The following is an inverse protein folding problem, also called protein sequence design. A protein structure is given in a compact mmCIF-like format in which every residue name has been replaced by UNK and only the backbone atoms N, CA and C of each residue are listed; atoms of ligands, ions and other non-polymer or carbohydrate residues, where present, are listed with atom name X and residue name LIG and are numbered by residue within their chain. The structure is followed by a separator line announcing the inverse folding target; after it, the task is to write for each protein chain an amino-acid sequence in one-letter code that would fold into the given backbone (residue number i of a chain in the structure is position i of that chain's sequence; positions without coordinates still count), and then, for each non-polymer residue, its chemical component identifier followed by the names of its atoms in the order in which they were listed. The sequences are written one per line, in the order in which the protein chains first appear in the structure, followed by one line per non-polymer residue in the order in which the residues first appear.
data_IF_708286569765
#
_entry.id   IF_708286569765
#
_cell.length_a   1.000
_cell.length_b   1.000
_cell.length_c   1.000
_cell.angle_alpha   90.00
_cell.angle_beta   90.00
_cell.angle_gamma   90.00
#
_symmetry.space_group_name_H-M   'P 1'
#
loop_
_entity.id
_entity.type
_entity.pdbx_description
1 polymer ?
#
# COMPACT_ATOMS: atom_id res chain seq x y z
N UNK A 1 -17.68 24.38 56.46
CA UNK A 1 -16.63 23.83 55.67
C UNK A 1 -16.77 22.69 55.09
N UNK A 2 -17.16 21.49 55.76
CA UNK A 2 -17.46 20.14 54.95
C UNK A 2 -18.02 20.55 53.50
N UNK A 3 -18.97 21.00 53.30
CA UNK A 3 -19.46 21.40 52.28
C UNK A 3 -18.60 21.59 50.72
N UNK A 4 -18.04 22.58 51.29
CA UNK A 4 -16.60 22.72 50.16
C UNK A 4 -15.76 22.36 50.04
N UNK A 5 -15.18 21.16 50.78
CA UNK A 5 -14.49 20.00 50.96
C UNK A 5 -14.60 18.94 49.88
N UNK A 6 -16.20 18.38 50.05
CA UNK A 6 -16.91 17.56 49.08
C UNK A 6 -16.89 17.93 47.94
N UNK A 7 -17.12 18.85 47.91
CA UNK A 7 -17.48 19.94 45.96
C UNK A 7 -16.20 19.66 45.47
N UNK A 8 -14.88 20.10 46.30
CA UNK A 8 -13.85 20.41 45.73
C UNK A 8 -12.97 18.74 45.21
N UNK A 9 -13.44 17.52 45.90
CA UNK A 9 -12.99 16.90 45.89
C UNK A 9 -13.75 15.95 44.74
N UNK A 10 -15.14 16.02 44.82
CA UNK A 10 -15.85 15.95 43.30
C UNK A 10 -15.26 16.62 42.12
N UNK A 11 -14.85 17.69 42.01
CA UNK A 11 -14.64 18.41 41.10
C UNK A 11 -12.92 17.99 40.57
N UNK A 12 -12.16 17.56 41.57
CA UNK A 12 -10.40 16.62 41.09
C UNK A 12 -10.80 15.32 40.42
N UNK A 13 -11.68 14.44 41.34
CA UNK A 13 -12.74 13.32 40.63
C UNK A 13 -12.87 13.55 39.02
N UNK A 14 -13.68 14.51 38.77
CA UNK A 14 -14.51 14.94 37.46
C UNK A 14 -13.36 15.04 36.62
N UNK A 15 -12.65 16.12 36.99
CA UNK A 15 -11.37 16.97 36.35
C UNK A 15 -10.25 15.74 35.73
N UNK A 16 -10.07 14.56 36.94
CA UNK A 16 -9.34 13.41 36.73
C UNK A 16 -9.69 12.67 35.89
N UNK A 17 -10.80 12.22 35.62
CA UNK A 17 -11.74 11.16 35.08
C UNK A 17 -12.05 12.01 33.53
N UNK A 18 -11.88 13.09 33.42
CA UNK A 18 -11.80 14.05 32.30
C UNK A 18 -10.39 13.81 31.38
N UNK A 19 -9.73 14.10 31.92
CA UNK A 19 -7.73 14.19 32.22
C UNK A 19 -7.85 12.87 31.68
N UNK A 20 -8.06 11.45 32.14
CA UNK A 20 -7.99 10.56 31.86
C UNK A 20 -8.77 9.58 30.52
N UNK A 21 -9.60 10.07 30.18
CA UNK A 21 -10.24 10.53 28.93
C UNK A 21 -9.79 10.85 27.53
N UNK A 22 -9.01 11.75 27.63
CA UNK A 22 -8.52 12.77 26.52
C UNK A 22 -7.15 12.27 26.63
N UNK A 23 -6.43 11.97 27.52
CA UNK A 23 -4.97 11.03 27.26
C UNK A 23 -5.12 9.95 26.10
N UNK A 24 -5.99 9.01 25.85
CA UNK A 24 -5.49 8.29 24.80
C UNK A 24 -5.65 8.61 23.45
N UNK A 25 -6.65 10.28 23.76
CA UNK A 25 -7.13 10.83 22.32
C UNK A 25 -6.02 11.36 21.85
N UNK A 26 -5.62 12.11 22.81
CA UNK A 26 -4.23 12.95 22.84
C UNK A 26 -2.97 12.29 22.50
N UNK A 27 -2.50 10.96 23.00
CA UNK A 27 -1.46 9.87 22.58
C UNK A 27 -1.72 9.61 20.77
N UNK A 28 -2.75 9.68 20.34
CA UNK A 28 -3.31 8.93 19.49
C UNK A 28 -2.79 10.25 18.64
N UNK A 29 -3.66 11.75 18.71
CA UNK A 29 -3.81 13.18 18.35
C UNK A 29 -2.01 12.94 17.69
N UNK A 30 -1.32 13.08 18.66
CA UNK A 30 -0.01 13.16 18.94
C UNK A 30 0.98 12.54 17.71
N UNK A 31 0.53 10.81 17.72
CA UNK A 31 1.38 9.50 17.11
C UNK A 31 1.01 10.02 15.50
N UNK A 32 -0.64 9.99 15.43
CA UNK A 32 -0.56 10.53 14.11
C UNK A 32 0.37 11.59 13.90
N UNK A 33 0.06 12.72 14.48
CA UNK A 33 0.99 14.21 14.09
C UNK A 33 2.52 13.87 13.74
N UNK A 34 2.67 13.11 14.45
CA UNK A 34 4.32 12.48 14.40
C UNK A 34 4.89 11.72 13.03
N UNK A 35 4.06 10.65 12.49
CA UNK A 35 3.71 9.76 11.57
C UNK A 35 3.48 11.08 10.27
N UNK A 36 2.47 11.57 10.69
CA UNK A 36 2.22 12.75 9.31
C UNK A 36 4.45 13.92 8.83
N UNK A 37 4.43 13.53 10.01
CA UNK A 37 6.10 14.61 9.80
C UNK A 37 6.96 13.97 9.18
N UNK A 38 6.79 12.62 9.41
CA UNK A 38 7.97 11.47 8.85
C UNK A 38 7.81 11.63 7.34
N UNK A 39 6.82 11.67 6.75
CA UNK A 39 6.25 11.78 5.62
C UNK A 39 7.24 12.34 4.67
N UNK A 40 7.89 11.29 4.22
CA UNK A 40 8.96 11.98 2.67
C UNK A 40 8.26 12.05 1.47
N UNK A 41 7.69 13.14 1.26
CA UNK A 41 7.06 13.41 0.09
C UNK A 41 8.04 13.64 -1.07
N UNK A 42 9.34 14.08 -0.65
CA UNK A 42 10.50 15.02 -1.72
C UNK A 42 10.50 13.90 -2.57
N UNK A 43 11.29 14.62 -3.96
CA UNK A 43 11.84 13.58 -4.83
C UNK A 43 10.80 13.49 -6.47
N UNK A 44 11.21 12.78 -7.23
CA UNK A 44 10.34 12.63 -8.39
C UNK A 44 9.35 11.96 -8.10
N UNK A 45 8.19 12.50 -8.87
CA UNK A 45 6.67 12.04 -9.00
C UNK A 45 6.38 11.99 -10.38
N UNK A 46 6.02 10.71 -11.10
CA UNK A 46 4.89 11.51 -12.23
C UNK A 46 3.64 10.32 -12.51
N UNK A 47 2.92 10.71 -13.36
CA UNK A 47 1.72 10.52 -13.29
C UNK A 47 0.37 11.36 -14.55
N UNK A 48 -0.44 10.93 -13.97
CA UNK A 48 -1.68 10.77 -15.53
C UNK A 48 -2.91 11.74 -14.92
N UNK A 49 -3.50 12.47 -16.05
CA UNK A 49 -4.58 13.15 -15.68
C UNK A 49 -5.40 11.37 -16.71
N UNK A 50 -6.27 11.21 -15.41
CA UNK A 50 -7.58 10.20 -15.90
C UNK A 50 -8.76 11.18 -15.43
N UNK A 51 -9.38 11.23 -17.14
CA UNK A 51 -10.66 11.27 -17.72
C UNK A 51 -11.61 10.09 -18.00
N UNK A 52 -12.45 10.54 -17.24
CA UNK A 52 -14.10 9.47 -17.25
C UNK A 52 -13.65 8.02 -17.15
N UNK A 53 -13.33 7.77 -16.11
CA UNK A 53 -12.44 6.49 -15.65
C UNK A 53 -11.38 5.84 -16.91
N UNK A 54 -11.40 6.05 -18.24
CA UNK A 54 -10.26 5.72 -18.97
C UNK A 54 -9.42 5.97 -19.95
N UNK A 55 -9.75 7.19 -20.18
CA UNK A 55 -8.70 7.67 -20.96
C UNK A 55 -7.79 8.85 -20.26
N UNK A 56 -6.36 8.72 -20.62
CA UNK A 56 -5.17 9.23 -20.60
C UNK A 56 -5.37 10.76 -20.59
N UNK A 57 -5.36 11.65 -20.24
CA UNK A 57 -5.37 13.11 -20.53
C UNK A 57 -3.30 13.38 -20.38
N UNK A 58 -3.51 14.47 -19.93
CA UNK A 58 -2.30 15.20 -19.60
C UNK A 58 -1.41 14.36 -18.51
N UNK A 59 -0.13 14.20 -19.00
CA UNK A 59 1.12 13.18 -18.73
C UNK A 59 1.65 14.45 -17.90
N UNK A 60 2.31 14.21 -16.19
CA UNK A 60 2.87 14.90 -15.30
C UNK A 60 4.27 14.35 -14.62
N UNK A 61 4.64 15.25 -14.84
CA UNK A 61 6.36 14.40 -14.26
C UNK A 61 6.81 15.80 -13.23
N UNK A 62 7.05 15.49 -12.01
CA UNK A 62 7.39 16.65 -11.02
C UNK A 62 8.79 16.25 -10.55
N UNK A 63 9.24 17.44 -9.86
CA UNK A 63 10.95 17.48 -8.76
C UNK A 63 10.77 18.01 -7.90
N UNK A 64 10.41 17.96 -6.50
CA UNK A 64 10.56 18.82 -5.37
C UNK A 64 11.33 18.30 -4.65
N UNK A 65 11.76 19.55 -3.46
CA UNK A 65 11.31 19.33 -2.28
C UNK A 65 10.70 20.17 -1.21
N UNK A 66 10.41 19.61 -0.04
CA UNK A 66 9.96 20.04 1.03
C UNK A 66 10.67 20.16 2.10
N UNK A 67 10.64 21.31 2.71
CA UNK A 67 11.77 21.78 3.65
C UNK A 67 10.88 22.66 4.81
N UNK A 68 11.03 22.72 5.89
CA UNK A 68 9.99 22.58 6.96
C UNK A 68 8.60 23.06 6.61
N UNK A 69 7.74 22.19 5.68
CA UNK A 69 6.35 22.42 4.96
C UNK A 69 6.28 23.17 4.12
N UNK A 70 8.05 24.00 3.50
CA UNK A 70 7.83 24.82 2.20
C UNK A 70 8.16 23.96 1.03
N UNK A 71 7.30 23.68 -0.32
CA UNK A 71 7.63 23.29 -1.17
C UNK A 71 8.23 24.02 -2.74
N UNK A 72 9.24 23.25 -3.03
CA UNK A 72 10.06 24.28 -4.26
C UNK A 72 10.53 22.99 -5.48
N UNK A 73 10.12 23.27 -6.74
CA UNK A 73 10.59 22.60 -7.21
C UNK A 73 10.11 22.53 -8.51
N UNK A 74 9.78 21.86 -10.04
CA UNK A 74 9.42 22.16 -11.09
C UNK A 74 8.52 21.22 -11.59
N UNK A 75 7.41 21.46 -12.21
CA UNK A 75 6.35 20.50 -13.12
C UNK A 75 6.87 20.46 -14.59
N UNK A 76 6.56 19.30 -14.70
CA UNK A 76 6.43 19.07 -16.67
C UNK A 76 5.28 18.66 -16.71
N UNK A 77 4.62 19.27 -17.78
CA UNK A 77 3.25 18.91 -18.28
C UNK A 77 3.37 18.89 -19.92
N UNK A 78 2.80 16.89 -20.24
CA UNK A 78 2.55 16.65 -21.80
C UNK A 78 1.07 16.96 -21.64
N UNK A 79 0.43 17.83 -22.51
CA UNK A 79 -1.17 17.84 -22.60
C UNK A 79 -1.99 16.95 -23.49
N UNK A 80 -2.65 16.91 -23.61
CA UNK A 80 -3.60 15.85 -24.36
C UNK A 80 -3.34 16.49 -26.31
N UNK A 81 -2.76 17.15 -26.61
CA UNK A 81 -2.30 17.73 -27.59
C UNK A 81 -0.75 17.75 -28.59
N UNK A 82 -0.15 17.33 -26.73
CA UNK A 82 1.40 17.11 -27.48
C UNK A 82 2.15 18.22 -26.84
N UNK A 83 1.45 19.64 -26.44
CA UNK A 83 2.16 20.45 -25.98
C UNK A 83 2.52 20.33 -24.41
N UNK A 84 4.15 20.63 -24.89
CA UNK A 84 4.79 20.29 -23.36
C UNK A 84 5.23 21.58 -22.64
N UNK A 85 5.14 21.77 -21.43
CA UNK A 85 5.30 23.32 -20.55
C UNK A 85 5.84 22.98 -19.44
N UNK A 86 7.30 23.68 -18.83
CA UNK A 86 8.32 23.32 -17.85
C UNK A 86 7.54 24.75 -16.97
N UNK A 87 7.62 24.16 -15.74
CA UNK A 87 7.31 25.35 -14.97
C UNK A 87 7.84 25.11 -13.34
N UNK A 88 8.31 26.02 -12.68
CA UNK A 88 9.03 26.75 -11.07
C UNK A 88 7.52 25.91 -10.32
N UNK A 89 7.37 25.38 -9.35
CA UNK A 89 6.22 25.17 -8.84
C UNK A 89 6.72 25.64 -7.38
N UNK A 90 6.05 26.27 -6.60
CA UNK A 90 6.03 26.49 -5.08
C UNK A 90 5.28 26.10 -4.07
N UNK A 91 5.03 25.77 -3.51
CA UNK A 91 3.67 25.69 -2.31
C UNK A 91 4.30 25.24 -1.29
N UNK A 92 2.84 24.31 -0.39
CA UNK A 92 3.03 23.73 1.30
C UNK A 92 2.44 22.31 1.10
N UNK A 93 3.07 22.06 2.22
CA UNK A 93 2.70 20.75 2.71
C UNK A 93 2.26 21.02 4.01
N UNK A 94 0.59 20.39 3.90
CA UNK A 94 0.33 20.50 5.67
C UNK A 94 -0.53 18.95 5.60
N UNK A 95 -0.18 17.92 6.63
CA UNK A 95 -0.44 16.57 6.92
C UNK A 95 0.24 16.29 5.74
N UNK A 96 -0.88 15.52 4.56
CA UNK A 96 -0.79 14.69 3.58
C UNK A 96 -1.07 15.44 2.66
N UNK A 97 -1.59 16.81 2.19
CA UNK A 97 -2.08 18.03 1.36
C UNK A 97 -0.79 18.42 1.02
N UNK A 98 -0.43 18.60 -0.14
CA UNK A 98 0.16 19.57 -0.72
C UNK A 98 -0.81 20.91 -1.44
N UNK A 99 -0.25 21.91 -1.41
CA UNK A 99 -0.73 22.97 -2.07
C UNK A 99 0.51 23.60 -3.02
N UNK A 100 -0.37 23.72 -4.38
CA UNK A 100 0.96 23.55 -5.66
C UNK A 100 0.70 24.66 -6.21
N UNK A 101 1.42 26.00 -6.24
CA UNK A 101 1.16 26.86 -7.36
C UNK A 101 2.20 27.14 -8.38
N UNK A 102 1.65 26.91 -9.44
CA UNK A 102 2.69 27.48 -10.72
C UNK A 102 3.32 28.91 -10.80
N UNK A 103 4.88 29.05 -10.62
CA UNK A 103 4.95 30.68 -10.52
C UNK A 103 5.92 31.07 -11.56
N UNK A 104 6.57 30.31 -12.33
CA UNK A 104 7.66 30.92 -13.29
C UNK A 104 7.36 29.72 -14.60
N UNK A 105 7.47 30.22 -15.61
CA UNK A 105 7.74 29.36 -17.09
C UNK A 105 8.91 29.17 -17.12
N UNK A 106 9.69 27.94 -17.50
CA UNK A 106 10.75 27.71 -17.84
C UNK A 106 10.65 27.36 -19.24
N UNK A 107 9.63 26.54 -19.86
CA UNK A 107 9.89 26.55 -21.03
C UNK A 107 8.20 26.19 -21.35
N UNK A 108 8.07 26.12 -22.56
CA UNK A 108 6.63 26.11 -23.49
C UNK A 108 7.07 25.98 -24.99
N UNK A 109 6.19 25.12 -25.50
CA UNK A 109 5.94 24.40 -26.99
C UNK A 109 5.55 25.41 -27.77
N UNK A 110 4.62 25.94 -26.98
CA UNK A 110 4.23 27.25 -28.29
C UNK A 110 4.94 29.06 -28.05
N UNK A 111 5.52 28.84 -27.01
CA UNK A 111 5.85 29.96 -26.63
C UNK A 111 5.04 31.54 -26.59
N UNK A 112 4.27 30.99 -25.97
CA UNK A 112 3.09 31.84 -24.95
C UNK A 112 3.44 31.42 -23.99
N UNK A 113 2.94 32.13 -22.90
CA UNK A 113 3.13 32.32 -21.56
C UNK A 113 1.36 31.69 -21.09
N UNK A 114 1.71 30.11 -20.34
CA UNK A 114 0.70 29.48 -19.96
C UNK A 114 -0.06 29.96 -18.76
N UNK A 115 -1.67 29.85 -18.95
CA UNK A 115 -2.12 30.03 -17.56
C UNK A 115 -1.70 29.55 -16.32
N UNK A 116 -1.07 29.92 -15.27
CA UNK A 116 -0.49 29.18 -14.25
C UNK A 116 -1.81 28.60 -13.43
N UNK A 117 -1.56 27.21 -13.00
CA UNK A 117 -2.09 26.93 -12.16
C UNK A 117 -2.13 26.41 -10.89
N UNK A 118 -2.86 26.67 -10.30
CA UNK A 118 -2.90 26.15 -9.09
C UNK A 118 -3.71 24.84 -8.52
N UNK A 119 -3.17 24.08 -8.07
CA UNK A 119 -4.00 22.57 -7.68
C UNK A 119 -3.22 21.97 -6.28
N UNK A 120 -4.22 21.69 -5.52
CA UNK A 120 -3.94 20.65 -4.32
C UNK A 120 -3.58 19.45 -4.74
N UNK A 121 -3.28 18.18 -4.08
CA UNK A 121 -2.59 16.85 -4.15
C UNK A 121 -3.05 16.57 -2.78
N UNK A 122 -3.82 15.42 -2.78
CA UNK A 122 -3.69 14.94 -1.37
C UNK A 122 -3.04 13.71 -1.46
N UNK A 123 -1.90 13.35 -0.30
CA UNK A 123 -0.92 11.85 -0.15
C UNK A 123 -2.25 10.83 0.13
N UNK A 124 -2.45 9.61 -0.70
CA UNK A 124 -3.06 8.31 0.30
C UNK A 124 -1.94 8.02 0.91
N UNK A 125 -2.37 7.75 2.27
CA UNK A 125 -1.55 6.39 2.99
C UNK A 125 -1.49 5.41 2.67
N UNK A 126 -2.72 4.53 2.36
CA UNK A 126 -3.17 3.60 2.13
C UNK A 126 -2.59 2.86 0.60
N UNK A 127 -2.95 3.68 -0.39
CA UNK A 127 -2.25 3.27 -1.85
C UNK A 127 -1.04 3.90 -1.98
N UNK A 128 -0.77 5.13 -1.62
CA UNK A 128 0.71 5.92 -1.81
C UNK A 128 0.94 6.62 -2.73
N UNK A 129 -0.28 6.81 -3.50
CA UNK A 129 -0.63 7.83 -4.93
C UNK A 129 -1.02 9.62 -4.06
N UNK A 130 -0.63 10.81 -4.91
CA UNK A 130 -1.06 11.40 -5.02
C UNK A 130 -1.96 11.89 -5.58
N UNK A 131 -2.84 12.38 -5.33
CA UNK A 131 -4.08 12.02 -5.83
C UNK A 131 -4.97 13.87 -5.76
N UNK A 132 -5.58 14.32 -6.99
CA UNK A 132 -6.35 15.55 -7.21
C UNK A 132 -7.70 15.12 -6.43
N UNK A 133 -8.22 16.24 -6.26
CA UNK A 133 -9.78 15.98 -5.73
C UNK A 133 -10.38 15.99 -7.24
N UNK A 134 -11.71 15.18 -7.54
CA UNK A 134 -11.95 15.42 -8.89
C UNK A 134 -12.64 16.48 -9.01
N UNK A 135 -12.15 16.60 -10.41
CA UNK A 135 -12.57 18.00 -11.00
C UNK A 135 -13.88 17.80 -11.96
N UNK A 136 -15.17 18.13 -11.25
CA UNK A 136 -16.36 18.21 -11.85
C UNK A 136 -16.82 18.73 -13.37
N UNK A 137 -16.01 19.82 -13.61
CA UNK A 137 -15.89 20.40 -14.81
C UNK A 137 -15.03 19.41 -16.19
N UNK A 138 -14.05 18.95 -15.34
CA UNK A 138 -13.36 18.24 -16.72
C UNK A 138 -13.71 16.84 -16.78
N UNK A 139 -14.22 16.07 -15.66
CA UNK A 139 -14.71 14.90 -15.19
C UNK A 139 -13.48 13.75 -14.78
N UNK A 140 -12.15 14.55 -14.27
CA UNK A 140 -10.71 14.31 -13.97
C UNK A 140 -10.45 14.61 -12.82
N UNK A 141 -9.39 13.35 -12.76
CA UNK A 141 -8.73 13.55 -11.58
C UNK A 141 -7.38 13.20 -11.94
N UNK A 142 -6.31 13.47 -10.90
CA UNK A 142 -4.69 13.84 -11.58
C UNK A 142 -4.17 12.95 -10.45
N UNK A 143 -3.50 11.94 -11.17
CA UNK A 143 -2.93 10.86 -9.88
C UNK A 143 -1.52 10.44 -10.41
N UNK A 144 -0.58 10.72 -9.74
CA UNK A 144 0.50 10.81 -9.60
C UNK A 144 1.24 9.76 -8.61
N UNK A 145 2.25 8.83 -8.33
CA UNK A 145 3.32 8.37 -8.00
C UNK A 145 4.59 8.43 -8.01
N UNK A 146 5.21 8.22 -6.87
CA UNK A 146 6.55 8.16 -6.35
C UNK A 146 7.74 7.49 -7.08
N UNK A 147 8.45 7.68 -8.16
CA UNK A 147 9.38 7.04 -8.99
C UNK A 147 10.41 7.80 -9.32
N UNK A 148 11.56 6.73 -8.92
CA UNK A 148 13.20 6.85 -9.24
C UNK A 148 13.22 7.09 -10.99
N UNK A 149 13.23 8.54 -11.61
CA UNK A 149 13.75 8.75 -12.91
C UNK A 149 14.31 9.98 -12.65
N UNK A 150 15.38 10.18 -14.17
CA UNK A 150 15.99 11.10 -14.38
C UNK A 150 15.13 12.32 -14.26
N UNK A 151 14.87 13.25 -13.68
CA UNK A 151 14.24 14.32 -14.38
C UNK A 151 14.88 15.55 -15.00
N UNK A 152 14.71 15.57 -16.70
CA UNK A 152 14.98 16.72 -17.00
C UNK A 152 14.32 17.71 -17.44
N UNK A 153 14.24 19.00 -16.75
CA UNK A 153 13.72 20.32 -17.39
C UNK A 153 13.47 20.57 -18.44
N UNK A 154 14.88 20.54 -19.20
CA UNK A 154 15.33 21.00 -20.50
C UNK A 154 14.81 19.99 -21.68
N UNK A 155 14.10 18.62 -21.12
CA UNK A 155 13.87 17.87 -22.34
C UNK A 155 12.30 18.12 -23.07
N UNK A 156 12.54 18.19 -24.34
CA UNK A 156 10.66 19.04 -24.92
C UNK A 156 9.64 17.78 -24.78
N UNK A 157 9.40 16.84 -24.34
CA UNK A 157 8.80 15.65 -24.43
C UNK A 157 9.05 14.90 -22.81
N UNK A 158 8.21 14.09 -23.18
CA UNK A 158 8.43 13.21 -21.45
C UNK A 158 9.22 11.83 -22.38
N UNK A 159 9.92 11.70 -21.87
CA UNK A 159 10.94 10.58 -22.55
C UNK A 159 10.51 9.30 -22.93
N UNK A 160 9.94 8.71 -21.35
CA UNK A 160 9.62 7.52 -21.61
C UNK A 160 8.07 7.74 -21.17
N UNK A 161 7.22 6.67 -21.94
CA UNK A 161 5.44 6.32 -21.73
C UNK A 161 5.32 4.94 -21.48
N UNK A 162 6.06 4.22 -21.60
CA UNK A 162 6.05 2.40 -21.42
C UNK A 162 4.97 2.53 -19.81
N UNK A 163 5.66 2.47 -18.86
CA UNK A 163 4.81 2.94 -17.95
C UNK A 163 3.32 3.48 -18.09
N UNK A 164 2.67 4.06 -18.49
CA UNK A 164 1.29 4.44 -18.23
C UNK A 164 0.17 3.57 -18.38
N UNK A 165 0.02 2.35 -19.62
CA UNK A 165 -0.79 1.24 -19.59
C UNK A 165 -0.90 0.81 -18.04
N UNK A 166 0.58 -0.12 -18.04
CA UNK A 166 0.46 -0.48 -16.36
C UNK A 166 0.21 -0.09 -15.26
N UNK A 167 0.48 1.33 -15.43
CA UNK A 167 0.37 2.42 -14.29
C UNK A 167 -1.71 2.30 -14.21
N UNK A 168 -2.53 2.50 -15.39
CA UNK A 168 -3.93 2.92 -15.54
C UNK A 168 -4.23 1.70 -15.28
N UNK A 169 -3.89 0.19 -15.85
CA UNK A 169 -3.98 -1.14 -14.99
C UNK A 169 -4.14 -1.09 -13.66
N UNK A 170 -3.26 -0.62 -13.28
CA UNK A 170 -3.03 -1.16 -11.65
C UNK A 170 -3.64 -0.49 -10.90
N UNK A 171 -3.96 0.88 -10.91
CA UNK A 171 -4.76 2.02 -10.40
C UNK A 171 -6.15 1.75 -10.78
N UNK A 172 -6.85 1.30 -11.44
CA UNK A 172 -8.26 0.64 -11.70
C UNK A 172 -8.44 -0.78 -10.65
N UNK A 173 -7.10 -1.76 -10.75
CA UNK A 173 -7.40 -2.52 -10.36
C UNK A 173 -7.10 -2.51 -8.60
N UNK A 174 -7.49 -1.02 -8.05
CA UNK A 174 -6.64 -1.06 -6.68
C UNK A 174 -5.83 -1.40 -6.07
N UNK A 175 -4.63 -1.25 -7.45
CA UNK A 175 -3.28 -1.78 -6.28
C UNK A 175 -2.95 -0.53 -5.99
N UNK A 176 -2.03 -0.47 -4.97
CA UNK A 176 -0.98 0.34 -4.28
C UNK A 176 -0.06 1.10 -5.50
N UNK A 177 0.55 2.13 -4.86
CA UNK A 177 1.54 2.58 -5.81
C UNK A 177 2.59 1.50 -5.81
N UNK A 178 3.78 1.56 -6.81
CA UNK A 178 4.99 1.01 -7.13
C UNK A 178 5.76 0.50 -5.57
N UNK A 179 6.08 2.05 -5.16
CA UNK A 179 7.04 2.02 -4.18
C UNK A 179 6.50 1.28 -2.56
N UNK A 180 4.94 1.96 -2.60
CA UNK A 180 4.24 1.75 -1.39
C UNK A 180 4.16 -0.12 -1.43
N UNK A 181 3.89 -0.62 -2.67
CA UNK A 181 3.78 -2.01 -2.64
C UNK A 181 5.32 -2.86 -2.42
N UNK A 182 6.29 -1.92 -2.87
CA UNK A 182 7.57 -2.68 -2.23
C UNK A 182 7.68 -2.71 -0.87
N UNK A 183 6.96 -1.96 -0.39
CA UNK A 183 7.07 -1.67 1.18
C UNK A 183 6.09 -2.70 1.91
N UNK A 184 5.03 -2.59 1.34
CA UNK A 184 3.93 -3.95 1.83
C UNK A 184 4.69 -5.05 1.80
N UNK A 185 5.59 -5.60 0.59
CA UNK A 185 6.19 -7.10 -0.10
C UNK A 185 7.13 -7.17 1.10
N UNK A 186 7.91 -6.12 1.92
CA UNK A 186 9.25 -6.10 2.52
C UNK A 186 8.52 -6.55 4.28
N UNK A 187 7.34 -5.70 4.44
CA UNK A 187 6.99 -5.71 5.83
C UNK A 187 5.97 -7.08 6.03
N UNK A 188 5.51 -7.63 4.82
CA UNK A 188 4.74 -9.01 4.89
C UNK A 188 4.90 -9.78 5.48
N UNK A 189 4.78 -10.23 6.59
CA UNK A 189 5.16 -11.77 7.12
C UNK A 189 3.90 -12.44 6.69
N UNK A 190 4.39 -13.42 6.69
CA UNK A 190 3.41 -14.95 6.58
C UNK A 190 3.21 -15.76 7.72
N UNK A 191 2.24 -16.06 8.31
CA UNK A 191 1.44 -16.79 9.44
C UNK A 191 0.94 -17.81 9.19
N UNK A 192 1.49 -19.46 9.54
CA UNK A 192 0.68 -20.62 9.42
C UNK A 192 -0.69 -20.59 9.53
N UNK A 193 -1.07 -21.49 8.18
CA UNK A 193 -2.17 -22.04 7.92
C UNK A 193 -2.66 -23.64 9.16
N UNK A 194 -2.98 -23.84 10.14
CA UNK A 194 -2.71 -24.87 11.09
C UNK A 194 -4.60 -25.61 10.96
N UNK A 195 -4.31 -27.29 10.89
CA UNK A 195 -5.22 -27.55 10.46
C UNK A 195 -5.69 -28.68 11.56
N UNK A 196 -6.62 -28.97 11.46
CA UNK A 196 -7.47 -29.86 12.62
C UNK A 196 -6.33 -31.61 12.15
N UNK A 197 -6.60 -32.64 13.08
CA UNK A 197 -5.84 -33.74 12.91
C UNK A 197 -7.07 -34.61 11.77
N UNK A 198 -6.19 -35.05 11.24
CA UNK A 198 -6.29 -35.79 9.88
C UNK A 198 -7.55 -34.99 8.94
N UNK A 199 -7.26 -33.71 9.32
CA UNK A 199 -8.07 -32.71 8.21
C UNK A 199 -7.20 -31.87 7.05
N UNK A 200 -7.83 -31.94 6.10
CA UNK A 200 -7.57 -30.80 5.14
C UNK A 200 -8.15 -29.64 4.92
N UNK A 201 -9.35 -29.18 5.69
CA UNK A 201 -10.33 -28.20 5.66
C UNK A 201 -9.40 -27.32 6.19
N UNK A 202 -9.62 -25.88 5.53
CA UNK A 202 -9.42 -24.72 5.76
C UNK A 202 -10.52 -23.86 6.89
N UNK A 203 -9.89 -23.62 8.13
CA UNK A 203 -11.19 -22.97 9.16
C UNK A 203 -11.36 -21.93 8.33
N UNK A 204 -12.72 -21.33 8.62
CA UNK A 204 -13.01 -20.19 8.69
C UNK A 204 -12.33 -18.63 8.94
N UNK A 205 -11.64 -18.99 10.51
CA UNK A 205 -10.92 -17.84 10.66
C UNK A 205 -9.54 -17.77 9.75
N UNK A 206 -8.74 -18.54 9.33
CA UNK A 206 -8.08 -17.99 8.17
C UNK A 206 -8.42 -17.40 6.81
N UNK A 207 -9.37 -17.04 6.61
CA UNK A 207 -10.35 -16.76 5.61
C UNK A 207 -9.39 -15.42 4.98
N UNK A 208 -9.60 -14.45 6.05
CA UNK A 208 -8.91 -13.04 5.93
C UNK A 208 -7.32 -12.97 5.58
N UNK A 209 -6.86 -13.88 6.39
CA UNK A 209 -5.43 -13.53 6.13
C UNK A 209 -5.31 -14.43 4.74
N UNK A 210 -5.53 -15.36 4.35
CA UNK A 210 -5.54 -15.85 3.04
C UNK A 210 -6.01 -14.43 1.92
N UNK A 211 -6.90 -14.17 2.36
CA UNK A 211 -7.12 -13.04 1.03
C UNK A 211 -6.05 -11.83 0.98
N UNK A 212 -5.70 -12.08 2.27
CA UNK A 212 -4.47 -10.79 2.11
C UNK A 212 -3.08 -11.09 1.40
N UNK A 213 -2.80 -12.51 1.82
CA UNK A 213 -2.14 -13.35 0.77
C UNK A 213 -1.93 -13.06 -0.98
N UNK A 214 -3.37 -13.48 -0.69
CA UNK A 214 -3.54 -13.36 -2.43
C UNK A 214 -3.53 -11.73 -3.46
N UNK A 215 -4.22 -10.46 -2.19
CA UNK A 215 -3.72 -9.35 -2.21
C UNK A 215 -2.10 -9.43 -2.58
N UNK A 216 -1.26 -9.54 -1.98
CA UNK A 216 0.14 -8.94 -1.91
C UNK A 216 1.05 -9.59 -3.13
N UNK A 217 0.17 -11.22 -3.19
CA UNK A 217 0.82 -12.00 -4.45
C UNK A 217 0.75 -10.99 -5.68
N UNK A 218 -0.36 -10.88 -5.92
CA UNK A 218 -1.24 -10.19 -7.60
C UNK A 218 -0.79 -8.90 -7.46
N UNK A 219 -0.08 -7.95 -6.62
CA UNK A 219 -0.03 -6.90 -6.44
C UNK A 219 1.53 -6.39 -7.19
N UNK A 220 2.32 -7.47 -7.57
CA UNK A 220 3.47 -7.64 -7.71
C UNK A 220 3.30 -9.03 -8.63
N UNK A 221 3.87 -8.27 -10.18
CA UNK A 221 3.59 -9.52 -11.50
C UNK A 221 4.25 -10.37 -11.36
N UNK A 222 5.50 -10.66 -11.06
CA UNK A 222 6.54 -11.29 -10.58
C UNK A 222 6.67 -12.06 -10.01
N UNK A 223 6.16 -12.01 -8.59
CA UNK A 223 6.08 -12.80 -7.14
C UNK A 223 5.18 -13.78 -7.62
N UNK A 224 5.70 -15.04 -6.86
CA UNK A 224 5.52 -16.52 -7.02
C UNK A 224 5.43 -16.73 -5.65
N UNK A 225 4.30 -17.81 -5.24
CA UNK A 225 4.25 -18.09 -3.87
C UNK A 225 4.18 -19.66 -4.03
N UNK A 226 5.16 -20.19 -2.97
CA UNK A 226 5.30 -21.54 -2.45
C UNK A 226 4.57 -21.84 -1.54
N UNK A 227 3.87 -22.88 -1.62
CA UNK A 227 2.64 -23.17 -0.73
C UNK A 227 3.28 -24.84 -0.15
N UNK A 228 4.11 -24.69 1.24
CA UNK A 228 4.43 -25.78 1.67
C UNK A 228 3.43 -26.78 2.76
N UNK A 229 2.61 -27.35 2.43
CA UNK A 229 2.26 -28.61 3.97
C UNK A 229 2.96 -29.74 4.46
N UNK A 230 2.71 -29.77 6.09
CA UNK A 230 2.75 -30.37 6.54
C UNK A 230 2.26 -30.79 7.64
N UNK A 231 2.80 -32.03 8.21
CA UNK A 231 2.18 -33.19 9.22
C UNK A 231 2.42 -32.67 10.82
N UNK A 232 1.99 -33.48 11.75
CA UNK A 232 2.35 -33.85 12.72
C UNK A 232 2.93 -35.33 12.41
N UNK A 233 3.71 -36.37 13.37
CA UNK A 233 4.62 -37.73 13.16
C UNK A 233 3.42 -38.78 13.41
N UNK A 234 2.11 -38.34 13.66
CA UNK A 234 1.01 -39.93 14.11
C UNK A 234 0.38 -40.54 12.39
N UNK A 235 0.64 -41.58 12.71
CA UNK A 235 0.30 -42.56 11.25
C UNK A 235 2.02 -42.54 10.56
N UNK A 236 1.40 -43.24 8.80
CA UNK A 236 2.50 -43.70 8.63
C UNK A 236 3.54 -42.69 7.62
N UNK A 237 4.56 -42.52 7.15
CA UNK A 237 4.98 -41.27 6.32
C UNK A 237 4.10 -41.19 4.99
N UNK A 238 4.18 -42.29 4.91
CA UNK A 238 3.32 -42.55 3.22
C UNK A 238 1.83 -41.56 3.59
N UNK A 239 1.34 -42.12 4.45
CA UNK A 239 0.05 -41.10 4.85
C UNK A 239 0.60 -39.72 5.16
N UNK A 240 0.92 -39.30 5.99
CA UNK A 240 1.62 -38.28 6.22
C UNK A 240 2.07 -37.19 5.06
N UNK A 241 2.60 -37.75 4.18
CA UNK A 241 3.37 -37.20 3.02
C UNK A 241 1.99 -36.59 2.12
N UNK A 242 0.83 -37.47 2.11
CA UNK A 242 -0.38 -37.52 1.36
C UNK A 242 -1.37 -36.40 1.92
N UNK A 243 -1.13 -36.61 3.44
CA UNK A 243 -1.77 -35.61 4.12
C UNK A 243 -1.63 -34.32 3.29
N UNK A 244 -0.44 -34.22 3.68
CA UNK A 244 0.43 -32.72 3.38
C UNK A 244 0.27 -32.24 2.18
N UNK A 245 -0.07 -32.97 1.17
CA UNK A 245 -0.22 -32.83 -0.22
C UNK A 245 -1.63 -32.41 -0.25
N UNK A 246 -2.76 -33.49 0.49
CA UNK A 246 -3.63 -32.28 0.02
C UNK A 246 -4.14 -30.93 1.24
N UNK A 247 -3.46 -30.57 2.02
CA UNK A 247 -3.30 -29.31 2.80
C UNK A 247 -3.20 -28.47 1.85
N UNK A 248 -2.14 -28.84 1.06
CA UNK A 248 -1.10 -26.91 0.16
C UNK A 248 -2.11 -27.22 -0.38
N UNK A 249 -2.70 -28.78 -1.73
CA UNK A 249 -4.23 -28.28 -2.09
C UNK A 249 -5.31 -27.91 -2.17
N UNK A 250 -5.40 -27.78 -0.88
CA UNK A 250 -6.94 -26.80 -0.25
C UNK A 250 -6.23 -25.39 -0.27
N UNK A 251 -5.39 -24.97 0.05
CA UNK A 251 -5.22 -23.74 0.06
C UNK A 251 -4.94 -23.16 -1.73
N UNK A 252 -4.41 -24.01 -2.81
CA UNK A 252 -3.96 -23.24 -4.31
C UNK A 252 -5.31 -23.45 -4.23
N UNK A 253 -6.58 -24.82 -4.03
CA UNK A 253 -7.47 -24.09 -4.42
C UNK A 253 -8.44 -22.86 -3.94
N UNK A 254 -8.14 -22.68 -2.66
CA UNK A 254 -8.76 -21.50 -2.21
C UNK A 254 -8.22 -20.36 -3.29
N UNK A 255 -7.21 -20.39 -3.29
CA UNK A 255 -6.28 -18.99 -3.95
C UNK A 255 -7.09 -18.86 -5.61
N UNK A 256 -6.89 -19.69 -6.11
CA UNK A 256 -7.25 -20.32 -7.50
C UNK A 256 -8.48 -20.39 -7.74
N UNK A 257 -9.79 -20.54 -7.22
CA UNK A 257 -11.12 -19.63 -6.69
C UNK A 257 -11.26 -18.31 -6.79
N UNK A 258 -9.72 -17.61 -6.39
CA UNK A 258 -10.33 -16.09 -6.33
C UNK A 258 -9.18 -15.73 -6.89
N UNK A 259 -8.85 -16.02 -8.11
CA UNK A 259 -8.54 -15.43 -9.47
C UNK A 259 -6.71 -15.19 -9.06
N UNK A 260 -6.16 -16.11 -7.95
CA UNK A 260 -4.74 -16.22 -8.44
C UNK A 260 -4.34 -17.45 -9.32
N UNK A 261 -3.34 -16.64 -10.12
CA UNK A 261 -3.13 -17.79 -11.63
C UNK A 261 -2.70 -18.65 -11.07
N UNK A 262 -2.64 -20.46 -11.38
CA UNK A 262 -1.94 -21.38 -11.36
C UNK A 262 -0.21 -21.51 -11.31
N UNK A 263 -0.17 -20.77 -12.30
CA UNK A 263 1.46 -20.97 -13.22
C UNK A 263 2.40 -19.87 -11.62
N UNK A 264 1.35 -18.89 -10.53
CA UNK A 264 2.09 -18.16 -9.68
C UNK A 264 2.11 -18.83 -8.66
N UNK A 265 1.74 -20.17 -8.59
CA UNK A 265 1.85 -21.22 -6.84
C UNK A 265 2.81 -22.18 -7.71
N UNK A 266 3.64 -22.36 -6.99
CA UNK A 266 4.34 -23.65 -6.48
C UNK A 266 3.80 -24.46 -5.09
N UNK A 267 3.70 -25.83 -5.31
CA UNK A 267 3.09 -26.32 -4.02
C UNK A 267 4.91 -27.25 -4.28
N UNK A 268 4.37 -27.91 -2.52
CA UNK A 268 5.32 -28.71 -2.05
C UNK A 268 5.11 -29.63 -1.09
N UNK A 269 5.44 -30.32 0.09
CA UNK A 269 4.79 -31.14 0.65
C UNK A 269 6.06 -32.26 1.33
N UNK A 270 5.86 -31.73 2.81
CA UNK A 270 7.08 -32.53 3.56
C UNK A 270 6.23 -33.58 4.75
N UNK A 271 4.90 -33.46 4.53
CA UNK A 271 4.88 -34.65 5.62
C UNK A 271 5.14 -34.05 7.02
N UNK A 272 5.76 -35.05 8.02
CA UNK A 272 6.37 -34.68 9.03
C UNK A 272 7.78 -34.19 9.10
N UNK A 273 8.74 -34.62 8.06
CA UNK A 273 9.65 -33.84 8.08
C UNK A 273 10.50 -33.13 8.44
N UNK A 274 9.77 -32.28 8.28
CA UNK A 274 10.03 -30.78 8.77
C UNK A 274 9.68 -30.53 9.88
N UNK A 275 9.35 -30.24 11.41
CA UNK A 275 8.63 -30.18 12.53
C UNK A 275 8.89 -28.79 12.54
N UNK A 276 8.05 -28.09 13.24
CA UNK A 276 7.96 -26.60 13.45
C UNK A 276 8.45 -26.45 15.09
N UNK A 277 7.62 -27.70 15.86
CA UNK A 277 8.01 -28.12 17.33
C UNK A 277 7.79 -29.55 17.57
N UNK A 278 8.07 -30.28 18.87
CA UNK A 278 8.39 -31.48 18.78
C UNK A 278 6.63 -32.03 18.70
N UNK A 279 7.10 -33.16 18.06
CA UNK A 279 6.23 -34.41 17.97
C UNK A 279 5.50 -35.30 19.96
N UNK A 280 5.98 -34.45 20.34
CA UNK A 280 6.19 -35.55 22.08
C UNK A 280 5.26 -34.76 22.83
N UNK A 281 4.81 -33.51 22.14
CA UNK A 281 3.07 -32.93 22.64
C UNK A 281 2.21 -32.83 21.98
N UNK A 282 0.90 -32.42 22.71
CA UNK A 282 -0.09 -32.09 22.14
C UNK A 282 -0.44 -30.83 21.48
N UNK A 283 0.51 -29.52 22.03
CA UNK A 283 0.72 -28.51 21.83
C UNK A 283 1.67 -28.39 20.37
N UNK A 284 2.63 -28.87 20.32
CA UNK A 284 3.62 -29.11 19.05
C UNK A 284 3.38 -29.91 18.08
N UNK A 285 2.38 -30.77 18.04
CA UNK A 285 1.74 -31.79 17.02
C UNK A 285 1.00 -30.33 16.12
N UNK A 286 0.17 -30.33 17.24
CA UNK A 286 -0.70 -28.47 16.22
C UNK A 286 -0.66 -28.16 15.67
N UNK A 287 0.62 -27.71 16.20
CA UNK A 287 1.65 -26.71 15.04
C UNK A 287 2.71 -27.26 14.09
N UNK A 288 3.08 -28.54 14.04
CA UNK A 288 3.05 -29.41 12.89
C UNK A 288 1.95 -29.25 11.80
N UNK A 289 0.82 -29.36 11.76
CA UNK A 289 -0.16 -29.75 11.12
C UNK A 289 -0.33 -28.36 10.33
N UNK A 290 0.57 -27.75 9.73
CA UNK A 290 0.57 -26.48 9.31
C UNK A 290 0.69 -26.60 7.55
N UNK A 291 0.38 -25.19 7.14
CA UNK A 291 0.89 -24.98 5.74
C UNK A 291 1.38 -23.87 6.01
N UNK A 292 3.11 -23.26 5.15
CA UNK A 292 3.77 -22.37 5.27
C UNK A 292 3.55 -22.05 4.12
N UNK A 293 4.33 -20.46 3.94
CA UNK A 293 4.02 -20.01 2.73
C UNK A 293 5.62 -19.47 2.53
N UNK A 294 6.32 -18.71 1.15
CA UNK A 294 7.19 -17.87 0.81
C UNK A 294 7.10 -17.84 -0.24
N UNK A 295 7.58 -16.35 -0.54
CA UNK A 295 7.51 -15.82 -1.87
C UNK A 295 8.76 -16.42 -2.56
N UNK A 296 9.02 -16.69 -3.98
CA UNK A 296 10.26 -17.18 -4.77
C UNK A 296 9.94 -16.71 -5.93
#
# INVERSE_FOLDING_TARGET
MEHFLLFYEYLIRTMSFKLLLLAPILSLVISAQHSYAQLKLSGTWRGIEIIDSSDVGAVYELNFKIISGLLDGIIKVEADNKDVYVNKIIGTKKYVDLTIKESSSIYNSKGKTNKKNNFTLQYNLETGYLESPYDSLRKSIIVLFQDDFSFNAKSKSIESRHWINSFVQNYHAGLSAPKKRLEELREFEFIPIYFDVDRAIILEQYHAQLLEIIKITKSHSDSRIQVTGHTDSDGSKTYNRQLSKRRAESIIKFFTKRGLRRDRIVIDFKGENEPAETNQTREGKSKNRRVDFTFI
#
